data_IF_306599348499
#
_entry.id   IF_306599348499
#
_cell.length_a   1.000
_cell.length_b   1.000
_cell.length_c   1.000
_cell.angle_alpha   90.00
_cell.angle_beta   90.00
_cell.angle_gamma   90.00
#
_symmetry.space_group_name_H-M   'P 1'
#
loop_
_entity.id
_entity.type
_entity.pdbx_description
1 polymer ?
#
# COMPACT_ATOMS: atom_id res chain seq x y z
N UNK A 1 -3.57 2.02 -11.09
CA UNK A 1 -2.37 1.17 -11.30
C UNK A 1 -3.40 -0.24 -11.59
N UNK A 2 -2.78 -1.38 -12.00
CA UNK A 2 -3.06 -2.38 -12.08
C UNK A 2 -2.75 -3.67 -11.62
N UNK A 3 -3.58 -4.93 -11.59
CA UNK A 3 -3.04 -5.66 -10.27
C UNK A 3 -1.26 -6.16 -10.39
N UNK A 4 -1.02 -6.11 -11.83
CA UNK A 4 0.54 -6.39 -11.93
C UNK A 4 1.37 -5.29 -11.57
N UNK A 5 1.04 -4.08 -11.53
CA UNK A 5 1.60 -3.08 -11.13
C UNK A 5 1.76 -3.06 -9.53
N UNK A 6 0.51 -3.39 -8.80
CA UNK A 6 0.13 -3.40 -7.08
C UNK A 6 1.29 -4.91 -6.70
N UNK A 7 1.31 -5.87 -7.63
CA UNK A 7 2.19 -6.66 -7.23
C UNK A 7 3.73 -6.47 -7.44
N UNK A 8 4.19 -5.87 -8.17
CA UNK A 8 5.42 -5.79 -8.82
C UNK A 8 5.99 -4.18 -7.52
N UNK A 9 5.02 -3.69 -7.27
CA UNK A 9 5.51 -2.33 -5.89
C UNK A 9 5.64 -3.26 -4.54
N UNK A 10 4.72 -4.38 -4.49
CA UNK A 10 4.42 -5.08 -2.96
C UNK A 10 5.51 -5.65 -3.28
N UNK A 11 6.10 -6.59 -3.91
CA UNK A 11 7.48 -7.28 -4.33
C UNK A 11 8.71 -6.25 -3.96
N UNK A 12 8.62 -4.94 -4.55
CA UNK A 12 10.07 -4.44 -4.55
C UNK A 12 10.06 -3.45 -2.96
N UNK A 13 8.41 -3.85 -1.98
CA UNK A 13 8.75 -3.32 -0.76
C UNK A 13 9.71 -4.17 0.19
N UNK A 14 9.05 -5.48 -0.27
CA UNK A 14 9.16 -7.03 0.72
C UNK A 14 10.66 -6.81 0.35
N UNK A 15 11.41 -6.84 -0.91
CA UNK A 15 12.78 -7.18 -1.20
C UNK A 15 13.39 -5.98 -0.63
N UNK A 16 12.71 -4.77 -0.28
CA UNK A 16 13.98 -3.85 0.42
C UNK A 16 14.10 -4.10 1.82
N UNK A 17 12.68 -4.53 2.26
CA UNK A 17 12.39 -4.10 3.80
C UNK A 17 11.40 -6.23 4.21
N UNK A 18 11.94 -7.07 4.55
CA UNK A 18 11.39 -8.32 4.64
C UNK A 18 10.07 -8.19 5.29
N UNK A 19 9.81 -7.21 6.91
CA UNK A 19 9.35 -7.01 7.52
C UNK A 19 8.21 -6.25 7.39
N UNK A 20 7.97 -6.12 5.61
CA UNK A 20 6.75 -5.06 5.39
C UNK A 20 5.50 -6.32 5.12
N UNK A 21 6.41 -7.90 4.36
CA UNK A 21 5.37 -9.10 4.48
C UNK A 21 4.28 -9.01 5.46
N UNK A 22 4.33 -8.73 6.61
CA UNK A 22 3.28 -8.94 8.02
C UNK A 22 2.82 -7.86 8.45
N UNK A 23 3.16 -6.28 7.26
CA UNK A 23 2.84 -5.22 7.64
C UNK A 23 0.97 -5.54 7.38
N UNK A 24 -0.11 -4.75 7.97
CA UNK A 24 -1.38 -4.49 7.82
C UNK A 24 -1.61 -3.52 6.42
N UNK A 25 -2.44 -4.07 5.81
CA UNK A 25 -2.74 -2.94 4.35
C UNK A 25 -4.00 -2.01 4.91
N UNK A 26 -4.00 -0.65 4.45
CA UNK A 26 -5.15 0.06 4.50
C UNK A 26 -5.26 0.17 3.48
N UNK A 27 -6.77 0.94 3.32
CA UNK A 27 -7.35 1.55 2.03
C UNK A 27 -7.25 3.05 2.26
N UNK A 28 -7.05 3.99 1.31
CA UNK A 28 -7.38 5.30 1.33
C UNK A 28 -8.93 5.10 0.45
N UNK A 29 -9.68 6.38 1.60
CA UNK A 29 -11.20 6.81 0.85
C UNK A 29 -11.77 6.71 1.56
N UNK A 30 -13.62 6.97 1.11
CA UNK A 30 -14.78 6.72 1.88
C UNK A 30 -15.17 5.32 1.04
N UNK A 31 -16.44 5.31 1.33
CA UNK A 31 -17.68 4.11 0.66
C UNK A 31 -17.59 4.17 -0.93
N UNK A 32 -16.73 5.38 -1.41
CA UNK A 32 -16.85 5.12 -3.10
C UNK A 32 -15.80 4.40 -3.58
N UNK A 33 -15.63 3.68 -4.88
CA UNK A 33 -14.93 3.18 -5.78
C UNK A 33 -13.92 4.08 -5.79
N UNK A 34 -12.98 4.06 -6.12
CA UNK A 34 -12.18 4.36 -7.35
C UNK A 34 -10.91 3.79 -7.36
N UNK A 35 -9.64 4.53 -8.45
CA UNK A 35 -8.93 3.73 -8.64
C UNK A 35 -7.45 3.85 -8.16
N UNK A 36 -7.00 2.64 -7.64
CA UNK A 36 -5.66 3.00 -6.56
C UNK A 36 -4.43 3.60 -7.95
N UNK A 37 -3.68 4.42 -7.10
CA UNK A 37 -2.87 4.94 -8.15
C UNK A 37 -0.75 4.73 -7.12
N UNK A 38 -1.07 4.05 -6.21
CA UNK A 38 0.03 4.06 -5.93
C UNK A 38 -0.26 3.08 -4.33
N UNK A 39 1.26 2.42 -4.02
CA UNK A 39 1.06 1.35 -2.62
C UNK A 39 2.34 2.74 -1.43
N UNK A 40 2.11 2.82 -0.31
CA UNK A 40 2.62 3.50 0.79
C UNK A 40 3.33 3.09 1.55
N UNK A 41 4.44 3.42 2.07
CA UNK A 41 4.48 2.73 3.95
C UNK A 41 4.80 3.97 4.22
N UNK A 42 3.59 3.58 5.36
CA UNK A 42 3.12 5.02 6.06
C UNK A 42 3.27 4.70 7.93
N UNK A 43 3.89 5.68 8.30
CA UNK A 43 4.52 4.90 9.57
C UNK A 43 3.81 6.60 10.70
N UNK A 44 3.09 5.82 11.75
CA UNK A 44 2.16 6.71 12.21
C UNK A 44 2.64 6.54 13.69
N UNK A 45 3.34 6.98 14.39
CA UNK A 45 3.48 7.12 15.60
C UNK A 45 4.65 5.65 16.02
N UNK A 46 3.89 4.57 16.76
CA UNK A 46 4.19 3.14 16.72
C UNK A 46 3.84 1.90 15.50
N UNK A 47 3.21 2.94 14.92
CA UNK A 47 2.23 1.91 13.91
C UNK A 47 2.44 2.14 12.81
N UNK A 48 2.80 1.08 11.48
CA UNK A 48 3.17 0.85 10.53
C UNK A 48 2.54 0.56 9.46
N UNK A 49 1.65 1.11 8.28
CA UNK A 49 0.81 0.28 7.64
C UNK A 49 1.41 0.80 6.31
N UNK A 50 0.77 -0.39 5.56
CA UNK A 50 1.17 0.05 4.09
C UNK A 50 -0.53 0.61 3.78
N UNK A 51 -0.16 2.24 2.73
CA UNK A 51 -1.32 2.25 2.08
C UNK A 51 -1.60 2.08 0.76
N UNK A 52 -2.83 1.60 0.65
CA UNK A 52 -3.24 1.79 -0.87
C UNK A 52 -3.59 3.34 -1.26
N UNK A 53 -3.12 4.30 -2.17
CA UNK A 53 -3.47 5.46 -2.34
C UNK A 53 -4.41 5.51 -3.20
N UNK A 54 -5.32 6.22 -2.94
CA UNK A 54 -6.72 6.60 -3.99
C UNK A 54 -6.64 7.77 -4.93
N UNK A 55 -6.41 7.68 -6.17
CA UNK A 55 -6.56 8.76 -7.49
C UNK A 55 -8.47 9.33 -7.05
N UNK A 56 -8.51 10.15 -8.30
CA UNK A 56 -9.79 10.71 -8.18
C UNK A 56 -10.13 10.04 -9.20
#
# INVERSE_FOLDING_TARGET
MTVRELIAKLEIMISSDPSVADVQVIAEGCDCYGDAVDARDVVDGDERRILIARGR
#
